data_IF_590927300482
#
_entry.id   IF_590927300482
#
_cell.length_a   1.000
_cell.length_b   1.000
_cell.length_c   1.000
_cell.angle_alpha   90.00
_cell.angle_beta   90.00
_cell.angle_gamma   90.00
#
_symmetry.space_group_name_H-M   'P 1'
#
loop_
_entity.id
_entity.type
_entity.pdbx_description
1 polymer ?
#
# COMPACT_ATOMS: atom_id res chain seq x y z
N UNK A 1 5.07 3.38 -12.34
CA UNK A 1 6.78 4.35 -12.06
C UNK A 1 6.61 5.82 -11.61
N UNK A 2 7.36 5.80 -10.45
CA UNK A 2 7.46 7.04 -10.19
C UNK A 2 7.75 8.07 -11.52
N UNK A 3 7.86 8.66 -12.06
CA UNK A 3 8.35 9.07 -13.32
C UNK A 3 8.40 11.13 -12.61
N UNK A 4 9.77 11.66 -13.58
CA UNK A 4 9.81 13.05 -13.61
C UNK A 4 8.84 14.05 -13.24
N UNK A 5 7.60 13.48 -14.05
CA UNK A 5 6.10 14.40 -13.81
C UNK A 5 5.55 14.16 -12.71
N UNK A 6 5.30 12.93 -11.76
CA UNK A 6 5.31 12.52 -10.84
C UNK A 6 6.06 13.23 -9.67
N UNK A 7 6.98 13.43 -9.78
CA UNK A 7 8.36 14.56 -8.82
C UNK A 7 7.89 15.96 -8.98
N UNK A 8 7.64 16.53 -10.16
CA UNK A 8 7.23 17.80 -10.17
C UNK A 8 6.06 18.20 -9.44
N UNK A 9 5.52 16.89 -9.77
CA UNK A 9 3.64 17.08 -9.05
C UNK A 9 3.81 17.08 -7.55
N UNK A 10 4.62 16.53 -7.03
CA UNK A 10 4.90 16.32 -6.04
C UNK A 10 5.49 17.57 -5.53
N UNK A 11 5.88 18.06 -5.28
CA UNK A 11 6.88 19.19 -5.34
C UNK A 11 6.18 20.82 -5.46
N UNK A 12 5.33 20.76 -6.72
CA UNK A 12 4.33 21.58 -6.87
C UNK A 12 3.27 21.78 -5.34
N UNK A 13 2.92 20.82 -4.82
CA UNK A 13 1.86 20.26 -4.52
C UNK A 13 2.83 20.25 -2.64
N UNK A 14 4.01 20.42 -2.42
CA UNK A 14 4.85 20.49 -1.36
C UNK A 14 5.19 21.95 -1.58
N UNK A 15 5.62 22.59 -2.18
CA UNK A 15 5.31 24.02 -2.11
C UNK A 15 4.28 24.84 -1.97
N UNK A 16 2.98 24.27 -1.95
CA UNK A 16 2.13 25.33 -1.51
C UNK A 16 1.49 25.45 -2.96
N UNK A 17 1.84 25.39 -4.09
CA UNK A 17 1.45 25.97 -5.03
C UNK A 17 -0.29 25.47 -5.55
N UNK A 18 -0.68 25.14 -4.66
CA UNK A 18 -2.03 24.45 -5.09
C UNK A 18 -3.26 24.25 -3.92
N UNK A 19 -3.31 25.71 -3.32
CA UNK A 19 -4.54 25.54 -2.06
C UNK A 19 -6.07 25.27 -3.32
N UNK A 20 -6.64 24.14 -3.35
CA UNK A 20 -7.39 23.58 -3.92
C UNK A 20 -8.81 24.78 -3.18
N UNK A 21 -9.64 25.76 -3.99
CA UNK A 21 -10.77 26.37 -3.11
C UNK A 21 -11.54 25.08 -2.62
N UNK A 22 -12.48 25.85 -1.64
CA UNK A 22 -13.37 24.62 -0.86
C UNK A 22 -14.85 24.50 -2.69
N UNK A 23 -14.72 25.51 -3.36
CA UNK A 23 -15.41 25.31 -4.71
C UNK A 23 -15.07 24.06 -5.77
N UNK A 24 -13.49 23.95 -5.57
CA UNK A 24 -13.07 23.23 -6.78
C UNK A 24 -12.87 21.56 -5.55
N UNK A 25 -13.17 21.50 -4.56
CA UNK A 25 -13.24 20.56 -3.68
C UNK A 25 -14.67 19.79 -4.25
N UNK A 26 -16.06 20.53 -4.52
CA UNK A 26 -16.97 19.48 -4.53
C UNK A 26 -17.20 19.40 -5.84
N UNK A 27 -16.01 19.62 -7.07
CA UNK A 27 -16.26 19.04 -8.50
C UNK A 27 -15.80 17.54 -8.40
N UNK A 28 -14.95 16.76 -7.52
CA UNK A 28 -14.32 16.04 -6.96
C UNK A 28 -15.24 14.81 -6.27
N UNK A 29 -16.34 14.56 -7.18
CA UNK A 29 -17.56 13.80 -6.38
C UNK A 29 -17.19 12.42 -6.29
N UNK A 30 -15.67 12.08 -6.28
CA UNK A 30 -14.91 10.37 -5.89
C UNK A 30 -14.83 11.03 -4.64
N UNK A 31 -14.57 11.41 -4.29
CA UNK A 31 -13.92 11.77 -2.77
C UNK A 31 -15.39 11.78 -1.64
N UNK A 32 -16.34 12.45 -2.25
CA UNK A 32 -18.15 12.33 -1.85
C UNK A 32 -18.32 10.64 -1.53
N UNK A 33 -18.12 10.15 -2.44
CA UNK A 33 -18.35 8.41 -2.34
C UNK A 33 -18.05 7.57 -1.02
N UNK A 34 -16.88 8.23 -0.98
CA UNK A 34 -15.87 7.52 0.15
C UNK A 34 -16.34 8.16 1.89
N UNK A 35 -16.66 9.38 1.22
CA UNK A 35 -17.03 9.43 2.54
C UNK A 35 -18.47 9.18 3.33
N UNK A 36 -19.32 8.71 2.37
CA UNK A 36 -20.27 8.12 2.42
C UNK A 36 -20.23 6.44 2.89
N UNK A 37 -19.37 5.79 2.52
CA UNK A 37 -18.73 4.60 3.23
C UNK A 37 -17.72 4.73 4.90
N UNK A 38 -17.93 5.35 5.24
CA UNK A 38 -17.16 5.77 6.59
C UNK A 38 -18.24 5.79 7.42
N UNK A 39 -18.42 5.42 8.79
CA UNK A 39 -19.24 5.74 9.74
C UNK A 39 -18.77 7.01 10.24
N UNK A 40 -19.43 8.03 10.49
CA UNK A 40 -19.48 9.39 11.28
C UNK A 40 -18.64 9.72 12.26
N UNK A 41 -18.36 8.61 12.89
CA UNK A 41 -17.94 8.98 14.68
C UNK A 41 -16.33 9.15 14.32
N UNK A 42 -16.13 9.46 13.28
CA UNK A 42 -14.24 9.40 12.74
C UNK A 42 -13.70 10.72 13.09
N UNK A 43 -14.10 11.20 13.93
CA UNK A 43 -13.70 12.79 14.09
C UNK A 43 -13.44 12.81 15.91
N UNK A 44 -11.63 12.17 15.61
CA UNK A 44 -11.11 12.48 16.85
C UNK A 44 -10.34 11.49 18.03
N UNK A 45 -10.38 10.10 17.05
CA UNK A 45 -9.86 9.52 17.57
C UNK A 45 -8.54 9.08 17.86
N UNK A 46 -8.07 9.34 19.26
CA UNK A 46 -6.68 9.15 19.53
C UNK A 46 -6.10 7.93 18.83
N UNK A 47 -4.94 8.10 18.01
CA UNK A 47 -4.01 7.12 17.77
C UNK A 47 -2.78 6.84 18.28
N UNK A 48 -2.92 5.41 18.66
CA UNK A 48 -1.43 4.70 19.34
C UNK A 48 -0.31 4.43 18.14
N UNK A 49 1.17 5.36 18.04
CA UNK A 49 1.95 4.90 17.42
C UNK A 49 2.80 3.59 18.11
N UNK A 50 2.72 2.49 17.23
CA UNK A 50 4.07 1.48 17.19
C UNK A 50 4.84 1.51 16.61
N UNK A 51 5.95 2.19 16.72
CA UNK A 51 6.71 2.63 15.73
C UNK A 51 7.70 1.10 15.59
N UNK A 52 8.13 1.35 14.72
CA UNK A 52 9.24 -0.04 14.05
C UNK A 52 8.85 -0.99 15.18
N UNK A 53 7.89 -1.96 14.54
CA UNK A 53 7.44 -3.47 15.02
C UNK A 53 8.09 -4.12 14.04
N UNK A 54 8.58 -5.36 14.75
CA UNK A 54 9.71 -6.69 13.79
C UNK A 54 8.89 -7.26 13.59
N UNK A 55 8.30 -7.94 12.74
CA UNK A 55 7.80 -9.10 11.90
C UNK A 55 8.82 -10.29 11.54
N UNK A 56 8.77 -11.31 12.45
CA UNK A 56 9.17 -12.73 11.82
C UNK A 56 8.76 -12.88 10.44
N UNK A 57 9.79 -13.31 9.58
CA UNK A 57 9.43 -13.43 8.16
C UNK A 57 10.28 -14.69 8.13
N UNK A 58 10.14 -15.44 6.97
CA UNK A 58 10.83 -16.84 6.13
C UNK A 58 11.98 -16.43 6.14
N UNK A 59 11.87 -15.57 5.50
CA UNK A 59 13.68 -14.91 4.92
C UNK A 59 13.91 -14.02 5.76
N UNK A 60 13.70 -13.56 7.15
CA UNK A 60 14.39 -12.47 7.33
C UNK A 60 13.06 -11.80 8.92
N UNK A 61 13.84 -10.78 9.03
CA UNK A 61 12.93 -9.89 10.07
C UNK A 61 12.97 -8.69 9.29
N UNK A 62 11.60 -8.49 9.17
CA UNK A 62 10.98 -7.20 8.85
C UNK A 62 10.63 -5.72 9.83
N UNK A 63 11.48 -5.03 9.54
CA UNK A 63 10.86 -3.82 10.47
C UNK A 63 9.51 -2.79 9.83
N UNK A 64 8.10 -2.70 9.94
CA UNK A 64 7.75 -2.13 10.00
C UNK A 64 7.08 -1.36 10.71
N UNK A 65 6.13 -0.09 10.34
CA UNK A 65 5.21 0.38 10.97
C UNK A 65 3.27 0.33 11.48
N UNK A 66 3.72 -0.21 12.62
CA UNK A 66 2.67 -0.14 12.81
C UNK A 66 1.64 0.90 13.57
N UNK A 67 0.19 1.38 13.81
CA UNK A 67 -0.30 2.52 13.77
C UNK A 67 -1.87 1.95 14.19
N UNK A 68 -2.27 2.04 14.91
CA UNK A 68 -3.66 2.18 15.17
C UNK A 68 -4.31 2.54 16.62
N UNK A 69 -6.11 3.01 16.02
CA UNK A 69 -6.85 3.40 17.25
C UNK A 69 -6.44 3.29 19.17
N UNK A 70 -6.09 4.65 19.82
CA UNK A 70 -5.76 4.16 21.09
C UNK A 70 -6.45 3.00 22.31
N UNK A 71 -8.18 3.15 21.68
CA UNK A 71 -8.55 1.61 22.80
C UNK A 71 -9.82 1.40 20.87
N UNK A 72 -10.36 0.17 21.71
CA UNK A 72 -11.55 -1.02 20.73
C UNK A 72 -10.44 -2.06 19.76
N UNK A 73 -11.48 -2.81 19.14
CA UNK A 73 -10.69 -3.07 18.20
C UNK A 73 -11.25 -3.06 16.67
N UNK A 74 -10.45 -3.11 16.06
CA UNK A 74 -10.54 -2.44 14.48
C UNK A 74 -10.12 -3.62 13.54
N UNK A 75 -10.75 -3.56 12.41
CA UNK A 75 -10.64 -3.95 11.00
C UNK A 75 -8.75 -3.84 10.76
N UNK A 76 -8.06 -4.48 9.83
CA UNK A 76 -6.99 -4.68 9.79
C UNK A 76 -6.61 -4.09 8.41
N UNK A 77 -5.59 -2.97 8.70
CA UNK A 77 -5.10 -2.78 6.66
C UNK A 77 -3.75 -3.11 6.92
N UNK A 78 -3.15 -3.96 5.35
CA UNK A 78 -1.80 -4.25 5.27
C UNK A 78 -1.74 -3.43 4.01
N UNK A 79 -0.78 -2.43 4.56
CA UNK A 79 -0.53 -1.42 3.27
C UNK A 79 0.94 -1.40 2.90
N UNK A 80 1.43 -1.80 1.36
CA UNK A 80 2.52 -2.32 0.63
C UNK A 80 2.78 -0.46 0.02
N UNK A 81 4.10 -0.26 0.27
CA UNK A 81 4.48 0.95 -0.27
C UNK A 81 5.11 1.03 -1.74
N UNK A 82 5.34 2.12 -2.39
CA UNK A 82 5.95 1.93 -3.35
C UNK A 82 7.38 1.40 -3.98
N UNK A 83 7.89 1.73 -4.82
CA UNK A 83 9.29 1.12 -5.08
C UNK A 83 10.47 1.88 -3.74
N UNK A 84 10.03 3.18 -3.19
CA UNK A 84 11.13 3.28 -2.36
C UNK A 84 10.94 2.85 -1.30
N UNK A 85 9.58 2.08 -1.21
CA UNK A 85 9.90 1.45 0.58
C UNK A 85 9.09 2.28 1.55
N UNK A 86 9.00 1.52 2.73
CA UNK A 86 8.45 2.47 3.67
C UNK A 86 9.98 3.59 3.84
N UNK A 87 8.64 4.92 4.53
CA UNK A 87 9.16 6.06 4.61
C UNK A 87 8.00 6.77 5.10
N UNK A 88 8.58 8.53 5.40
CA UNK A 88 7.67 9.34 6.60
C UNK A 88 5.84 9.09 5.70
N UNK A 89 5.83 9.58 3.97
CA UNK A 89 5.01 9.64 3.44
C UNK A 89 4.02 8.35 3.72
N UNK A 90 4.34 7.04 3.75
CA UNK A 90 3.57 6.01 4.11
C UNK A 90 3.16 6.01 5.38
N UNK A 91 4.18 6.34 6.45
CA UNK A 91 3.75 6.47 7.78
C UNK A 91 2.96 7.37 8.39
N UNK A 92 2.74 8.30 7.48
CA UNK A 92 1.73 9.54 7.35
C UNK A 92 0.37 8.89 6.70
N UNK A 93 0.28 8.19 5.77
CA UNK A 93 -0.81 7.86 5.11
C UNK A 93 -1.40 6.50 5.98
N UNK A 94 -0.48 5.54 6.58
CA UNK A 94 -1.17 4.97 7.63
C UNK A 94 -1.31 5.01 9.14
N UNK A 95 -1.02 6.24 8.98
CA UNK A 95 -1.84 7.46 9.94
C UNK A 95 -3.01 7.96 9.99
N UNK A 96 -2.87 8.25 8.71
CA UNK A 96 -4.51 9.29 8.65
C UNK A 96 -5.33 7.97 8.37
N UNK A 97 -5.18 6.60 7.79
CA UNK A 97 -6.18 5.22 8.33
C UNK A 97 -6.40 4.94 9.50
N UNK A 98 -5.35 5.17 10.34
CA UNK A 98 -6.04 4.49 11.57
C UNK A 98 -6.66 5.50 12.25
N UNK A 99 -6.61 6.95 12.17
CA UNK A 99 -7.47 7.94 12.72
C UNK A 99 -8.85 7.82 11.75
N UNK A 100 -9.31 6.96 10.72
CA UNK A 100 -10.56 6.53 10.46
C UNK A 100 -10.97 5.44 10.80
N UNK A 101 -10.30 4.52 11.88
CA UNK A 101 -10.68 3.36 12.73
C UNK A 101 -10.30 2.13 11.89
N UNK A 102 -8.85 2.23 11.83
CA UNK A 102 -8.50 0.99 10.95
C UNK A 102 -7.24 0.91 12.07
N UNK A 103 -6.81 -0.53 12.38
CA UNK A 103 -5.25 -1.22 12.51
C UNK A 103 -4.45 -0.97 11.19
N UNK A 104 -3.49 -0.58 11.04
CA UNK A 104 -2.25 -0.54 10.17
C UNK A 104 -1.29 -0.80 9.91
N UNK A 105 -0.75 -1.50 9.53
CA UNK A 105 0.78 -2.29 9.28
C UNK A 105 0.98 -1.75 8.24
N UNK A 106 2.20 -0.51 8.10
CA UNK A 106 2.65 -0.10 6.61
C UNK A 106 4.25 -0.90 6.47
N UNK A 107 4.32 -1.73 5.77
CA UNK A 107 5.77 -2.53 5.77
C UNK A 107 6.95 -2.19 4.92
N UNK A 108 8.09 -2.79 5.15
CA UNK A 108 9.00 -3.28 4.70
C UNK A 108 9.56 -3.95 3.83
N UNK A 109 8.78 -3.77 2.40
CA UNK A 109 8.62 -4.70 1.52
C UNK A 109 10.86 -5.51 1.30
N UNK A 110 11.26 -4.42 1.20
CA UNK A 110 12.75 -4.61 1.05
C UNK A 110 13.58 -5.32 2.57
N UNK A 111 13.24 -5.70 3.41
CA UNK A 111 13.46 -6.28 4.68
C UNK A 111 14.69 -7.07 4.24
N UNK A 112 14.68 -8.28 3.44
CA UNK A 112 16.21 -8.78 2.91
C UNK A 112 17.00 -8.21 2.66
N UNK A 113 16.97 -6.87 2.22
CA UNK A 113 18.29 -6.01 1.87
C UNK A 113 18.99 -4.83 2.91
N UNK A 114 17.42 -4.08 3.21
CA UNK A 114 17.84 -3.35 3.57
C UNK A 114 17.17 -2.40 4.83
N UNK A 115 17.28 -2.40 6.04
CA UNK A 115 15.84 -1.64 7.04
C UNK A 115 15.89 -0.20 6.11
N UNK A 116 13.96 -0.02 6.78
CA UNK A 116 13.82 1.46 5.98
C UNK A 116 13.80 2.57 7.01
N UNK A 117 14.08 3.52 6.24
CA UNK A 117 14.18 3.92 4.67
C UNK A 117 15.25 3.32 4.22
N UNK A 118 15.06 2.94 2.87
CA UNK A 118 16.09 2.06 2.23
C UNK A 118 16.63 2.51 1.19
N UNK A 119 16.30 4.26 1.19
CA UNK A 119 16.49 5.40 0.44
C UNK A 119 16.86 6.17 1.35
N UNK A 120 17.95 7.62 1.11
CA UNK A 120 17.95 8.76 1.77
C UNK A 120 16.78 9.76 1.21
N UNK A 121 16.15 10.93 2.02
CA UNK A 121 15.06 11.52 1.86
C UNK A 121 16.18 13.02 0.40
N UNK A 122 15.02 12.94 -0.72
CA UNK A 122 15.67 13.36 -1.77
C UNK A 122 15.94 12.13 -2.95
N UNK A 123 16.18 11.02 -2.56
CA UNK A 123 16.57 10.16 -3.74
C UNK A 123 15.51 10.21 -4.52
N UNK A 124 16.02 10.16 -5.99
CA UNK A 124 15.42 9.91 -7.28
C UNK A 124 15.45 8.98 -7.99
N UNK A 125 14.21 8.35 -8.10
CA UNK A 125 13.89 7.49 -8.97
C UNK A 125 14.82 7.39 -10.90
N UNK A 126 14.59 8.79 -10.89
CA UNK A 126 15.23 9.31 -12.22
C UNK A 126 16.40 8.87 -12.13
N UNK A 127 17.07 8.90 -11.07
CA UNK A 127 18.37 8.92 -10.78
C UNK A 127 18.69 7.78 -11.23
N UNK A 128 19.84 7.53 -11.98
CA UNK A 128 20.23 5.78 -12.81
C UNK A 128 20.93 4.75 -11.57
N UNK A 129 21.34 5.04 -10.30
CA UNK A 129 22.39 4.41 -9.31
C UNK A 129 20.88 3.99 -8.50
N UNK A 130 20.42 5.21 -8.11
CA UNK A 130 19.14 5.00 -7.38
C UNK A 130 17.59 3.88 -7.54
N UNK A 131 17.91 4.00 -9.19
CA UNK A 131 17.04 2.94 -10.15
C UNK A 131 17.03 1.99 -9.65
N UNK A 132 18.73 1.49 -10.36
CA UNK A 132 19.48 0.27 -10.11
C UNK A 132 19.28 -0.41 -9.01
N UNK A 133 19.99 -0.14 -7.74
CA UNK A 133 19.52 -0.38 -6.79
C UNK A 133 18.24 -0.73 -6.21
N UNK A 134 17.34 0.03 -5.97
CA UNK A 134 15.63 -0.18 -5.95
C UNK A 134 15.08 -1.71 -6.58
N UNK A 135 15.43 -1.42 -8.30
CA UNK A 135 15.00 -2.23 -8.73
C UNK A 135 15.65 -3.64 -8.81
N UNK A 136 17.14 -4.00 -8.12
CA UNK A 136 17.30 -4.99 -7.75
C UNK A 136 16.83 -5.39 -6.58
N UNK A 137 16.23 -4.85 -5.40
CA UNK A 137 15.42 -5.24 -4.11
C UNK A 137 14.27 -6.15 -5.13
N UNK A 138 13.67 -4.83 -5.69
CA UNK A 138 12.27 -5.53 -5.97
C UNK A 138 12.07 -6.83 -6.82
N UNK A 139 13.17 -6.88 -7.55
CA UNK A 139 13.20 -8.16 -8.64
C UNK A 139 13.05 -9.44 -7.36
N UNK A 140 13.47 -9.28 -6.17
CA UNK A 140 13.07 -10.37 -5.16
C UNK A 140 12.01 -10.46 -4.26
N UNK A 141 10.94 -9.61 -4.93
CA UNK A 141 9.69 -9.62 -4.63
C UNK A 141 8.88 -10.28 -5.49
N UNK A 142 9.61 -11.88 -5.48
CA UNK A 142 8.83 -13.03 -6.29
C UNK A 142 7.21 -13.27 -6.05
N UNK A 143 6.76 -13.78 -6.92
CA UNK A 143 5.36 -14.40 -6.38
C UNK A 143 5.45 -15.35 -5.28
N UNK A 144 6.07 -16.12 -4.61
CA UNK A 144 6.27 -17.29 -3.74
C UNK A 144 6.64 -16.43 -2.34
N UNK A 145 7.65 -15.28 -2.78
CA UNK A 145 8.24 -14.63 -1.58
C UNK A 145 7.13 -13.96 -0.95
N UNK A 146 6.56 -13.21 -2.18
CA UNK A 146 5.49 -11.69 -1.43
C UNK A 146 4.59 -12.64 -1.01
N UNK A 147 4.22 -13.54 -1.42
CA UNK A 147 2.62 -14.38 -0.92
C UNK A 147 3.43 -14.79 0.36
N UNK A 148 4.58 -15.30 0.84
CA UNK A 148 4.61 -15.93 1.85
C UNK A 148 4.98 -14.63 3.14
N UNK A 149 5.60 -13.60 2.67
CA UNK A 149 5.34 -12.44 3.36
C UNK A 149 3.89 -11.91 3.54
N UNK A 150 2.86 -12.26 2.81
CA UNK A 150 1.56 -11.70 3.11
C UNK A 150 0.95 -12.53 4.18
N UNK A 151 1.58 -14.00 4.36
CA UNK A 151 0.72 -14.22 5.20
C UNK A 151 1.25 -14.39 6.94
N UNK A 152 2.79 -13.66 6.84
CA UNK A 152 3.46 -13.54 7.85
C UNK A 152 2.73 -12.10 8.46
N UNK A 153 2.84 -11.44 7.36
CA UNK A 153 2.12 -9.66 8.04
C UNK A 153 0.74 -9.79 8.28
N UNK A 154 0.02 -10.69 7.71
CA UNK A 154 -1.59 -11.16 8.12
C UNK A 154 -1.27 -11.59 9.77
N UNK A 155 -0.84 -12.70 9.85
CA UNK A 155 -0.73 -13.14 11.22
C UNK A 155 -0.05 -12.22 12.80
N UNK A 156 0.64 -11.20 11.98
CA UNK A 156 1.01 -10.43 13.00
C UNK A 156 -0.02 -9.78 13.42
N UNK A 157 -0.65 -9.26 12.21
CA UNK A 157 -2.00 -8.26 12.62
C UNK A 157 -2.90 -8.92 13.12
N UNK A 158 -2.93 -9.99 12.72
CA UNK A 158 -4.28 -11.28 14.04
C UNK A 158 -4.33 -11.45 15.16
N UNK A 159 -2.60 -11.37 15.71
CA UNK A 159 -1.84 -11.82 16.49
C UNK A 159 -2.11 -10.36 17.58
N UNK A 160 -2.41 -9.06 17.57
CA UNK A 160 -2.69 -7.57 18.05
C UNK A 160 -4.03 -8.01 18.20
N UNK A 161 -4.14 -7.38 19.66
CA UNK A 161 -5.11 -7.26 21.08
C UNK A 161 -6.38 -6.41 20.45
N UNK A 162 -5.98 -5.44 19.43
CA UNK A 162 -6.58 -4.30 18.95
C UNK A 162 -7.57 -4.27 16.99
N UNK A 163 -6.70 -6.18 17.25
CA UNK A 163 -7.34 -6.02 15.69
C UNK A 163 -8.57 -7.20 15.92
N UNK A 164 -9.70 -6.54 15.30
CA UNK A 164 -11.07 -7.44 15.04
C UNK A 164 -10.78 -8.78 14.05
N UNK A 165 -10.69 -9.73 14.62
CA UNK A 165 -10.11 -11.14 13.59
C UNK A 165 -11.54 -11.38 13.14
N UNK A 166 -13.02 -11.05 13.27
CA UNK A 166 -14.17 -11.57 12.44
C UNK A 166 -14.13 -10.29 11.69
N UNK A 167 -13.63 -9.39 11.80
CA UNK A 167 -13.63 -8.75 10.05
C UNK A 167 -12.13 -9.11 9.36
N UNK A 168 -12.90 -8.84 8.01
CA UNK A 168 -11.53 -9.14 6.90
C UNK A 168 -11.01 -7.79 7.02
N UNK A 169 -9.50 -8.26 6.60
CA UNK A 169 -8.35 -7.46 6.35
C UNK A 169 -8.36 -6.84 5.07
N UNK A 170 -7.91 -5.47 4.81
CA UNK A 170 -8.10 -4.55 3.64
C UNK A 170 -6.56 -4.95 3.31
N UNK A 171 -6.52 -4.78 2.07
CA UNK A 171 -5.07 -4.61 1.40
C UNK A 171 -4.83 -3.20 0.40
N UNK A 172 -3.54 -2.66 0.79
CA UNK A 172 -3.68 -1.49 -0.04
C UNK A 172 -2.46 -1.22 -0.37
N UNK A 173 -2.02 -0.75 -1.94
CA UNK A 173 -0.55 -1.23 -2.58
C UNK A 173 -0.64 0.15 -3.70
N UNK A 174 0.61 0.69 -3.82
CA UNK A 174 1.09 1.94 -4.38
C UNK A 174 2.27 1.32 -5.25
N UNK A 175 1.63 1.53 -7.07
CA UNK A 175 3.25 1.23 -7.83
C UNK A 175 3.28 -0.16 -8.02
N UNK A 176 4.68 0.02 -7.67
CA UNK A 176 5.03 -1.37 -7.37
C UNK A 176 4.21 -2.45 -5.87
N UNK A 177 3.62 -1.55 -5.40
CA UNK A 177 2.93 -2.28 -4.23
C UNK A 177 1.53 -2.42 -4.68
N UNK A 178 1.30 -2.68 -6.03
CA UNK A 178 -0.28 -2.75 -6.93
C UNK A 178 -0.03 -4.03 -6.88
N UNK A 179 0.89 -4.66 -7.65
CA UNK A 179 0.67 -6.49 -7.97
C UNK A 179 0.30 -7.13 -6.38
N UNK A 180 1.42 -6.36 -5.18
CA UNK A 180 1.63 -7.41 -4.04
C UNK A 180 -0.13 -6.96 -3.56
N UNK A 181 -0.59 -6.45 -3.57
CA UNK A 181 -2.14 -6.60 -3.21
C UNK A 181 -3.01 -7.53 -3.73
N UNK A 182 -2.85 -8.00 -5.03
CA UNK A 182 -3.19 -9.41 -5.54
C UNK A 182 -2.51 -10.50 -5.56
N UNK A 183 -1.62 -10.70 -4.89
CA UNK A 183 -0.69 -11.75 -4.65
C UNK A 183 -1.20 -12.06 -2.95
N UNK A 184 -1.37 -10.69 -1.91
CA UNK A 184 -2.19 -10.81 -0.91
C UNK A 184 -3.11 -11.37 -0.57
N UNK A 185 -4.09 -11.01 -1.56
CA UNK A 185 -5.91 -11.53 -1.89
C UNK A 185 -5.56 -13.20 -2.04
N UNK A 186 -4.69 -13.67 -2.75
CA UNK A 186 -4.14 -14.59 -3.25
C UNK A 186 -3.93 -15.90 -2.42
N UNK A 187 -2.61 -15.10 -1.70
CA UNK A 187 -2.07 -15.92 -0.45
C UNK A 187 -2.79 -16.08 0.67
N UNK A 188 -3.96 -15.23 1.22
CA UNK A 188 -5.07 -15.27 2.49
C UNK A 188 -6.36 -14.83 1.65
N UNK A 189 -6.86 -15.69 1.30
CA UNK A 189 -8.14 -15.23 1.10
C UNK A 189 -9.64 -15.84 1.50
N UNK A 190 -9.52 -16.38 2.52
CA UNK A 190 -10.06 -16.43 3.82
C UNK A 190 -10.02 -15.01 4.90
N UNK A 191 -9.32 -14.91 4.94
CA UNK A 191 -8.70 -13.48 5.86
C UNK A 191 -9.14 -11.63 4.87
N UNK A 192 -8.32 -11.67 3.84
CA UNK A 192 -8.68 -10.66 2.90
C UNK A 192 -9.76 -10.19 2.07
N UNK A 193 -10.57 -9.22 2.37
CA UNK A 193 -11.82 -9.22 2.07
C UNK A 193 -12.15 -7.99 1.02
N UNK A 194 -10.77 -6.73 0.48
CA UNK A 194 -10.78 -5.74 0.34
C UNK A 194 -9.10 -5.33 -0.27
N UNK A 195 -9.03 -4.93 -1.55
CA UNK A 195 -7.85 -4.87 -1.83
C UNK A 195 -7.99 -3.79 -2.82
N UNK A 196 -7.14 -2.81 -2.76
CA UNK A 196 -6.54 -1.54 -3.87
C UNK A 196 -5.34 -1.31 -3.87
N UNK A 197 -5.34 -1.22 -5.44
CA UNK A 197 -4.10 -1.25 -6.03
C UNK A 197 -4.44 0.08 -6.62
N UNK A 198 -3.31 1.30 -6.18
CA UNK A 198 -3.49 2.87 -6.65
C UNK A 198 -1.98 2.77 -7.92
N UNK A 199 -2.31 2.87 -9.20
CA UNK A 199 -0.94 3.60 -10.03
C UNK A 199 -0.30 1.94 -10.01
N UNK A 200 -0.60 0.97 -10.37
CA UNK A 200 -0.12 -0.32 -10.54
C UNK A 200 0.30 -0.58 -11.26
N UNK A 201 1.74 -1.05 -11.43
CA UNK A 201 2.28 -1.78 -12.73
C UNK A 201 2.63 -3.26 -13.05
N UNK A 202 2.74 -3.60 -14.01
CA UNK A 202 2.47 -5.22 -13.92
C UNK A 202 1.65 -6.23 -12.85
N UNK A 203 0.04 -5.69 -12.82
CA UNK A 203 -0.83 -6.24 -12.30
C UNK A 203 -1.19 -7.56 -13.38
N UNK A 204 -0.96 -7.54 -14.67
CA UNK A 204 -1.32 -8.57 -15.93
C UNK A 204 -0.12 -8.66 -16.65
N UNK A 205 0.67 -9.62 -17.30
CA UNK A 205 1.95 -10.21 -18.38
C UNK A 205 1.65 -11.43 -18.69
N UNK A 206 2.37 -11.35 -19.66
CA UNK A 206 2.16 -13.18 -19.80
C UNK A 206 3.09 -14.41 -19.03
N UNK A 207 3.51 -13.62 -18.40
CA UNK A 207 4.30 -14.69 -17.29
C UNK A 207 3.10 -15.87 -16.48
N UNK A 208 3.43 -16.81 -16.22
CA UNK A 208 2.69 -17.79 -15.32
C UNK A 208 2.52 -17.74 -13.66
N UNK A 209 3.60 -16.72 -13.58
CA UNK A 209 3.22 -16.21 -12.75
C UNK A 209 2.33 -14.25 -12.27
N UNK A 210 2.05 -14.41 -13.00
CA UNK A 210 1.00 -12.83 -13.39
C UNK A 210 0.21 -12.73 -12.28
N UNK A 211 -0.18 -11.80 -11.68
CA UNK A 211 -0.63 -11.62 -10.41
C UNK A 211 -2.07 -11.54 -10.90
N UNK A 212 -2.49 -11.01 -11.85
CA UNK A 212 -4.10 -11.16 -12.54
C UNK A 212 -4.80 -12.82 -12.24
N UNK A 213 -3.46 -13.82 -12.62
CA UNK A 213 -4.27 -15.36 -12.34
C UNK A 213 -4.49 -16.00 -11.02
N UNK A 214 -4.52 -15.08 -9.80
CA UNK A 214 -4.55 -15.03 -8.74
C UNK A 214 -6.64 -14.07 -8.46
N UNK A 215 -6.70 -13.93 -9.27
CA UNK A 215 -7.93 -13.69 -9.24
C UNK A 215 -9.07 -14.68 -9.02
N UNK A 216 -9.43 -15.97 -9.22
CA UNK A 216 -10.08 -16.93 -9.70
C UNK A 216 -9.93 -17.29 -7.77
N UNK A 217 -8.69 -17.24 -7.20
CA UNK A 217 -8.40 -18.03 -5.85
C UNK A 217 -8.86 -17.05 -4.64
N UNK A 218 -9.18 -15.67 -5.15
CA UNK A 218 -10.05 -14.70 -4.09
C UNK A 218 -11.01 -14.13 -4.35
N UNK A 219 -11.53 -13.88 -3.19
CA UNK A 219 -13.31 -13.55 -3.06
C UNK A 219 -13.08 -11.85 -2.67
N UNK A 220 -12.18 -11.22 -2.95
CA UNK A 220 -11.90 -10.01 -2.00
C UNK A 220 -12.50 -9.34 -3.10
N UNK A 221 -13.03 -8.39 -2.45
CA UNK A 221 -13.17 -7.16 -3.87
C UNK A 221 -11.93 -5.89 -3.77
N UNK A 222 -12.09 -5.61 -5.46
CA UNK A 222 -10.35 -4.90 -5.79
C UNK A 222 -11.29 -4.03 -6.52
N UNK A 223 -10.27 -2.44 -6.26
CA UNK A 223 -10.32 -1.35 -6.51
C UNK A 223 -8.83 -1.25 -7.15
N UNK A 224 -8.88 -1.02 -8.73
CA UNK A 224 -7.77 -0.77 -9.79
C UNK A 224 -8.33 0.98 -9.97
N UNK A 225 -6.95 1.73 -9.15
CA UNK A 225 -7.24 2.82 -9.53
C UNK A 225 -5.91 3.22 -10.77
N UNK A 226 -6.56 3.51 -11.99
CA UNK A 226 -5.43 3.68 -13.05
C UNK A 226 -5.37 5.27 -12.80
N UNK A 227 -3.41 5.27 -13.29
CA UNK A 227 -3.65 6.81 -13.70
C UNK A 227 -3.65 7.32 -15.18
N UNK A 228 -4.03 8.06 -15.76
CA UNK A 228 -4.01 8.42 -16.82
C UNK A 228 -3.51 8.12 -17.88
N UNK A 229 -2.26 8.60 -17.62
CA UNK A 229 -0.40 7.94 -18.11
C UNK A 229 -0.09 6.50 -18.08
N UNK A 230 -1.04 5.65 -17.57
CA UNK A 230 -0.41 4.19 -17.42
C UNK A 230 -0.73 3.90 -19.17
N UNK A 231 -1.66 4.45 -19.92
CA UNK A 231 -1.88 3.80 -21.44
C UNK A 231 -0.67 4.11 -21.89
N UNK A 232 0.01 5.24 -21.96
CA UNK A 232 1.56 5.85 -22.49
C UNK A 232 2.37 4.59 -22.92
N UNK A 233 2.57 3.83 -21.25
CA UNK A 233 2.99 2.59 -21.60
C UNK A 233 3.17 1.06 -21.47
N UNK A 234 2.08 0.93 -21.51
CA UNK A 234 0.96 -0.30 -21.78
C UNK A 234 -0.50 0.31 -22.40
N UNK A 235 -0.19 0.20 -23.86
CA UNK A 235 -1.67 0.74 -24.54
C UNK A 235 -2.77 -0.11 -24.01
N UNK A 236 -2.65 -1.41 -23.67
CA UNK A 236 -3.87 -2.00 -23.25
C UNK A 236 -4.09 -2.05 -21.57
N UNK A 237 -3.23 -0.96 -21.01
CA UNK A 237 -3.09 -1.08 -19.13
C UNK A 237 -4.14 -0.83 -18.51
N UNK A 238 -5.87 -0.81 -19.17
CA UNK A 238 -6.69 -0.19 -18.73
C UNK A 238 -8.25 -1.14 -19.08
N UNK A 239 -7.33 -1.93 -20.56
CA UNK A 239 -8.46 -3.01 -21.12
C UNK A 239 -8.07 -4.15 -20.60
N UNK A 240 -7.17 -4.60 -19.68
CA UNK A 240 -6.95 -5.97 -19.00
C UNK A 240 -7.48 -6.57 -17.71
#
# INVERSE_FOLDING_TARGET
>A
MCDELTEIDNESFSNGGGALSRRDFSKLSAAAIMSLMFPTNALGQEVVEKSDVMVNMRDGVSDCYYVRPSSGKHPAVLMWPDIKGLRPAFRAMGKRLAMQGYSVLVVNPFYRDAKAPVVGEGASFSDPETRKFLIAMARKLTQNASMADARAYIEFLDAQDNVDTNRKVGTLGYCMGGPLIMRTAGAVPNRVGAAASFHGGGLVSDADDSPHLLIPSSSAHVLHAIAENDDERGPDAKNV
#
